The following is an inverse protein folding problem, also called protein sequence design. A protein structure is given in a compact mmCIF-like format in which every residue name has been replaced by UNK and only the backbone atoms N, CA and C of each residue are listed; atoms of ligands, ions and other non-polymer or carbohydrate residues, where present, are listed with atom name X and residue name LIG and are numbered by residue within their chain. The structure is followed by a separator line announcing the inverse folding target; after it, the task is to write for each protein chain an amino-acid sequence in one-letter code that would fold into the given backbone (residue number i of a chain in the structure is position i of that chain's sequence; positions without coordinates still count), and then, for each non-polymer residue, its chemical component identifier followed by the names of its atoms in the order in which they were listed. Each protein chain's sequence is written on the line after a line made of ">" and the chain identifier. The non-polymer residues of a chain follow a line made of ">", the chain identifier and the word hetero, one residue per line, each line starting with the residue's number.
data_IF_123292575493
#
_entry.id   IF_123292575493
#
_cell.length_a   1.000
_cell.length_b   1.000
_cell.length_c   1.000
_cell.angle_alpha   90.00
_cell.angle_beta   90.00
_cell.angle_gamma   90.00
#
_symmetry.space_group_name_H-M   'P 1'
#
loop_
_entity.id
_entity.type
_entity.pdbx_description
1 polymer ?
#
# COMPACT_ATOMS: atom_id res chain seq x y z
N UNK A 1 11.12 4.87 8.64
CA UNK A 1 9.80 4.24 7.98
C UNK A 1 10.55 2.82 6.87
N UNK A 2 9.48 1.86 7.10
CA UNK A 2 9.88 0.55 6.58
C UNK A 2 9.51 0.74 4.72
N UNK A 3 9.45 -0.28 3.76
CA UNK A 3 9.09 -0.29 3.06
C UNK A 3 7.74 -1.39 3.25
N UNK A 4 6.55 -1.32 2.50
CA UNK A 4 5.33 -2.11 3.22
C UNK A 4 5.44 -3.36 2.80
N UNK A 5 6.12 -3.68 1.53
CA UNK A 5 6.48 -4.97 0.74
C UNK A 5 7.39 -6.03 1.47
N UNK A 6 8.94 -5.59 1.71
CA UNK A 6 9.83 -6.11 1.51
C UNK A 6 10.16 -5.95 3.08
N UNK A 7 9.56 -5.02 4.08
CA UNK A 7 10.00 -4.55 5.60
C UNK A 7 11.30 -4.03 5.70
N UNK A 8 12.00 -3.51 4.79
CA UNK A 8 13.53 -2.94 4.81
C UNK A 8 13.11 -1.68 5.40
N UNK A 9 14.41 -1.21 6.26
CA UNK A 9 14.00 0.46 6.65
C UNK A 9 14.12 1.19 5.61
N UNK A 10 13.68 1.97 5.51
CA UNK A 10 13.71 3.34 4.01
C UNK A 10 14.52 4.11 5.28
N UNK A 11 15.88 4.50 4.96
CA UNK A 11 16.58 5.49 5.41
C UNK A 11 16.82 7.07 4.35
N UNK A 12 16.68 7.90 4.84
CA UNK A 12 17.21 9.17 4.59
C UNK A 12 17.97 9.13 3.14
N UNK A 13 17.85 9.82 2.36
CA UNK A 13 18.63 9.70 1.12
C UNK A 13 18.47 8.36 -0.20
N UNK A 14 17.29 7.63 0.21
CA UNK A 14 17.03 7.01 -0.41
C UNK A 14 15.67 7.19 -1.59
N UNK A 15 15.60 7.00 -2.96
CA UNK A 15 14.47 6.78 -3.56
C UNK A 15 13.37 6.72 -3.03
N UNK A 16 12.57 7.07 -1.88
CA UNK A 16 11.44 6.41 -1.31
C UNK A 16 10.05 6.37 -2.51
N UNK A 17 9.43 5.67 -2.47
CA UNK A 17 7.72 6.13 -3.10
C UNK A 17 6.65 6.14 -1.97
N UNK A 18 6.02 7.11 -1.73
CA UNK A 18 4.70 6.90 -1.32
C UNK A 18 3.61 7.20 -2.16
N UNK A 19 2.59 6.68 -1.45
CA UNK A 19 1.41 5.78 -2.44
C UNK A 19 0.36 6.39 -1.35
N UNK A 20 -0.65 7.49 -1.47
CA UNK A 20 -1.69 7.27 -0.55
C UNK A 20 -2.59 6.76 -1.65
N UNK A 21 -3.34 6.12 -0.37
CA UNK A 21 -4.79 5.15 -0.15
C UNK A 21 -6.12 6.00 -0.53
N UNK A 22 -6.76 6.08 -1.13
CA UNK A 22 -7.81 6.66 -1.28
C UNK A 22 -9.03 6.11 -1.74
N UNK A 23 -10.14 6.70 -1.64
CA UNK A 23 -11.55 5.95 -1.93
C UNK A 23 -12.05 6.97 -3.31
N UNK A 24 -12.25 6.88 -4.43
CA UNK A 24 -12.84 7.14 -5.83
C UNK A 24 -13.86 7.44 -5.70
N UNK A 25 -14.70 8.30 -5.26
CA UNK A 25 -16.12 8.21 -5.27
C UNK A 25 -16.70 9.40 -6.56
N UNK A 26 -17.98 9.51 -6.32
CA UNK A 26 -18.93 9.94 -7.46
C UNK A 26 -18.21 11.46 -8.34
N UNK A 27 -17.83 12.30 -7.05
CA UNK A 27 -17.25 12.88 -6.48
C UNK A 27 -16.04 13.75 -7.07
N UNK A 28 -15.01 12.91 -7.45
CA UNK A 28 -13.32 12.91 -7.08
C UNK A 28 -12.58 11.92 -5.90
N UNK A 29 -11.51 11.80 -6.38
CA UNK A 29 -10.97 11.24 -4.72
C UNK A 29 -10.88 11.67 -3.62
N UNK A 30 -11.35 11.05 -2.64
CA UNK A 30 -11.01 11.58 -1.43
C UNK A 30 -9.85 10.87 -0.72
N UNK A 31 -8.53 11.19 -0.43
CA UNK A 31 -7.58 10.62 0.59
C UNK A 31 -8.04 10.00 1.45
N UNK A 32 -7.17 8.78 2.39
CA UNK A 32 -7.15 8.52 3.46
C UNK A 32 -6.07 8.52 4.16
N UNK A 33 -6.36 8.77 5.78
CA UNK A 33 -4.86 9.24 6.29
C UNK A 33 -4.32 7.60 6.46
N UNK A 34 -3.81 7.13 5.45
CA UNK A 34 -2.82 5.99 4.94
C UNK A 34 -2.31 6.06 3.86
N UNK A 35 -0.70 6.24 4.18
CA UNK A 35 0.04 6.60 3.57
C UNK A 35 0.90 4.95 2.71
N UNK A 36 1.54 4.53 2.15
CA UNK A 36 2.13 3.33 2.17
C UNK A 36 3.44 3.70 1.76
N UNK A 37 4.42 3.06 2.11
CA UNK A 37 6.23 3.69 1.47
C UNK A 37 6.38 2.55 0.89
N UNK A 38 7.66 2.63 -0.09
CA UNK A 38 7.95 1.41 -0.66
C UNK A 38 9.73 1.75 -0.98
N UNK A 39 10.26 1.12 -1.38
CA UNK A 39 12.31 1.11 -1.79
C UNK A 39 11.76 1.26 -3.16
N UNK A 40 11.65 0.71 -3.61
CA UNK A 40 11.57 0.86 -5.73
C UNK A 40 10.11 0.73 -5.51
N UNK A 41 10.02 0.64 -7.59
CA UNK A 41 8.98 -0.03 -8.24
C UNK A 41 8.67 -1.02 -8.37
N UNK A 42 9.53 -2.17 -8.20
CA UNK A 42 9.29 -3.48 -8.40
C UNK A 42 8.26 -3.75 -6.45
N UNK A 43 8.70 -3.33 -5.36
CA UNK A 43 8.27 -4.08 -4.37
C UNK A 43 6.51 -2.99 -4.33
N UNK A 44 6.35 -1.77 -4.77
CA UNK A 44 5.39 -0.94 -4.92
C UNK A 44 3.99 -2.26 -5.82
N UNK A 45 4.91 -2.55 -7.24
CA UNK A 45 4.01 -3.51 -8.24
C UNK A 45 3.77 -4.92 -7.56
N UNK A 46 4.57 -5.51 -6.79
CA UNK A 46 4.67 -6.71 -6.67
C UNK A 46 3.64 -6.96 -5.25
N UNK A 47 3.53 -5.64 -4.49
CA UNK A 47 2.60 -5.39 -3.32
C UNK A 47 1.13 -5.29 -4.10
N UNK A 48 1.09 -4.48 -5.19
CA UNK A 48 -0.33 -4.30 -5.60
C UNK A 48 -0.69 -5.68 -6.57
N UNK A 49 0.25 -6.25 -7.26
CA UNK A 49 -0.15 -8.09 -7.83
C UNK A 49 -0.03 -8.64 -7.20
N UNK A 50 0.31 -8.63 -5.86
CA UNK A 50 0.27 -10.12 -5.29
C UNK A 50 -1.02 -9.81 -4.19
N UNK A 51 -1.26 -8.26 -4.26
CA UNK A 51 -2.74 -7.92 -3.74
C UNK A 51 -4.59 -8.00 -5.05
N UNK A 52 -3.79 -8.10 -6.08
CA UNK A 52 -4.64 -8.58 -7.69
C UNK A 52 -4.73 -10.25 -7.56
N UNK A 53 -4.26 -11.27 -6.71
CA UNK A 53 -4.03 -12.36 -6.93
C UNK A 53 -5.57 -13.04 -6.22
N UNK A 54 -6.99 -12.82 -6.42
CA UNK A 54 -7.84 -13.21 -5.70
C UNK A 54 -8.19 -14.64 -5.29
N UNK A 55 -7.38 -14.45 -4.11
CA UNK A 55 -7.68 -15.86 -3.37
C UNK A 55 -6.97 -15.47 -1.58
N UNK A 56 -6.43 -14.75 -1.28
CA UNK A 56 -6.27 -13.96 0.33
C UNK A 56 -6.48 -13.34 1.18
N UNK A 57 -7.53 -12.67 0.42
CA UNK A 57 -8.32 -12.10 2.39
C UNK A 57 -9.39 -13.06 2.36
N UNK A 58 -9.65 -14.14 2.77
CA UNK A 58 -10.17 -14.26 4.27
C UNK A 58 -10.40 -13.25 5.20
N UNK A 59 -10.98 -12.28 4.88
CA UNK A 59 -10.85 -10.99 5.90
C UNK A 59 -12.28 -12.01 7.08
N UNK A 60 -11.86 -12.51 7.81
CA UNK A 60 -12.39 -13.10 9.33
C UNK A 60 -13.40 -11.47 10.00
N UNK A 61 -14.55 -11.15 9.45
CA UNK A 61 -15.26 -10.22 9.82
C UNK A 61 -15.46 -10.81 11.60
N UNK A 62 -14.87 -10.30 12.90
CA UNK A 62 -15.70 -10.12 13.59
C UNK A 62 -15.91 -8.42 13.40
N UNK A 63 -17.50 -8.91 13.39
CA UNK A 63 -18.35 -7.47 14.10
C UNK A 63 -18.75 -7.98 15.25
N UNK A 64 -18.60 -6.67 16.31
CA UNK A 64 -19.18 -6.66 17.54
C UNK A 64 -20.85 -7.75 17.86
#
# INVERSE_FOLDING_TARGET
>A
MKCSMCQKRLDEGLNILEVEEGIVGTSGFVPLDSAMHFCNEECMKEYFTASNGYDKWKVGRRVP
#
